data_IF_198705599190
#
_entry.id   IF_198705599190
#
_cell.length_a   1.000
_cell.length_b   1.000
_cell.length_c   1.000
_cell.angle_alpha   90.00
_cell.angle_beta   90.00
_cell.angle_gamma   90.00
#
_symmetry.space_group_name_H-M   'P 1'
#
loop_
_entity.id
_entity.type
_entity.pdbx_description
1 polymer ?
#
# COMPACT_ATOMS: atom_id res chain seq x y z
N UNK A 1 52.17 -17.91 -1.09
CA UNK A 1 52.30 -19.19 -0.37
C UNK A 1 51.70 -18.42 1.46
N UNK A 2 50.92 -18.95 1.77
CA UNK A 2 49.94 -19.94 2.67
C UNK A 2 48.74 -20.19 2.55
N UNK A 3 48.40 -20.58 2.40
CA UNK A 3 46.32 -21.18 2.74
C UNK A 3 46.43 -21.55 3.70
N UNK A 4 45.61 -21.28 4.92
CA UNK A 4 44.30 -22.05 5.90
C UNK A 4 43.66 -21.16 6.87
N UNK A 5 42.41 -20.79 6.62
CA UNK A 5 41.36 -22.00 6.28
C UNK A 5 40.79 -22.59 7.84
N UNK A 6 39.55 -21.50 7.99
CA UNK A 6 38.48 -22.27 8.82
C UNK A 6 37.76 -21.39 9.68
N UNK A 7 36.50 -21.40 9.50
CA UNK A 7 35.36 -21.47 10.37
C UNK A 7 34.76 -20.10 11.03
N UNK A 8 34.10 -19.36 10.69
CA UNK A 8 32.48 -20.14 10.47
C UNK A 8 31.74 -19.84 11.93
N UNK A 9 31.26 -18.65 12.35
CA UNK A 9 29.81 -18.44 12.83
C UNK A 9 29.48 -17.22 12.66
N UNK A 10 28.11 -17.56 11.93
CA UNK A 10 26.51 -18.24 11.72
C UNK A 10 26.23 -17.70 13.50
N UNK A 11 25.90 -16.65 13.38
CA UNK A 11 25.18 -15.86 14.83
C UNK A 11 24.10 -15.14 14.02
N UNK A 12 22.47 -15.94 13.57
CA UNK A 12 21.46 -15.44 13.58
C UNK A 12 21.06 -14.96 14.98
N UNK A 13 20.80 -13.53 14.76
CA UNK A 13 19.76 -13.19 15.86
C UNK A 13 19.01 -12.68 14.81
N UNK A 14 18.00 -14.24 15.38
CA UNK A 14 16.49 -13.61 15.67
C UNK A 14 16.13 -12.59 16.76
N UNK A 15 15.27 -11.82 16.62
CA UNK A 15 14.31 -11.31 17.53
C UNK A 15 13.26 -10.24 16.63
N UNK A 16 11.61 -11.08 16.64
CA UNK A 16 10.74 -10.13 16.68
C UNK A 16 10.99 -8.99 17.88
N UNK A 17 9.98 -8.27 16.99
CA UNK A 17 10.00 -6.80 18.48
C UNK A 17 9.40 -6.58 19.81
N UNK A 18 10.03 -6.35 20.73
CA UNK A 18 9.73 -6.16 21.60
C UNK A 18 9.25 -4.69 22.15
N UNK A 19 8.14 -4.71 22.02
CA UNK A 19 7.14 -3.01 22.75
C UNK A 19 7.63 -2.65 24.23
N UNK A 20 7.84 -1.09 24.45
CA UNK A 20 7.52 -0.94 25.79
C UNK A 20 8.79 -0.50 26.46
N UNK A 21 9.85 0.98 26.18
CA UNK A 21 10.38 1.38 27.22
C UNK A 21 10.33 2.81 26.60
N UNK A 22 9.33 4.16 26.77
CA UNK A 22 9.41 4.68 28.00
C UNK A 22 10.26 5.59 27.59
N UNK A 23 10.64 6.57 26.73
CA UNK A 23 11.49 7.74 27.52
C UNK A 23 11.14 8.71 27.09
N UNK A 24 10.46 9.63 28.60
CA UNK A 24 10.11 10.46 28.59
C UNK A 24 10.72 11.83 28.89
N UNK A 25 10.87 12.76 28.00
CA UNK A 25 11.23 14.31 28.35
C UNK A 25 10.91 14.82 27.15
N UNK A 26 10.40 15.82 26.92
CA UNK A 26 9.94 17.12 27.37
C UNK A 26 8.79 17.94 27.20
N UNK A 27 8.18 18.19 27.79
CA UNK A 27 7.01 19.35 27.82
C UNK A 27 7.03 20.33 26.64
N UNK A 28 6.21 20.61 26.18
CA UNK A 28 5.90 21.96 25.48
C UNK A 28 4.21 22.41 25.94
N UNK A 29 4.24 23.10 26.68
CA UNK A 29 3.06 23.68 27.14
C UNK A 29 2.00 23.96 26.19
N UNK A 30 0.79 23.83 26.42
CA UNK A 30 -0.70 23.89 25.31
C UNK A 30 -1.66 24.30 25.91
N UNK A 31 -2.05 25.27 26.53
CA UNK A 31 -3.47 25.19 26.92
C UNK A 31 -4.29 25.48 26.51
N UNK A 32 -5.35 25.28 26.59
CA UNK A 32 -6.42 24.86 25.72
C UNK A 32 -8.02 25.99 25.61
N UNK A 33 -7.62 26.47 24.44
CA UNK A 33 -9.58 27.58 24.50
C UNK A 33 -10.37 26.84 24.17
N UNK A 34 -11.32 26.56 24.94
CA UNK A 34 -12.40 25.91 24.73
C UNK A 34 -13.21 27.02 24.02
N UNK A 35 -13.78 26.25 23.16
CA UNK A 35 -15.15 26.68 22.19
C UNK A 35 -15.78 25.36 22.63
N UNK A 36 -16.99 25.49 23.40
CA UNK A 36 -18.42 24.87 23.26
C UNK A 36 -19.47 25.01 22.25
N UNK A 37 -19.48 24.54 21.57
CA UNK A 37 -20.91 24.78 20.43
C UNK A 37 -20.90 23.53 19.52
N UNK A 38 -21.51 22.09 19.97
CA UNK A 38 -23.13 21.78 19.64
C UNK A 38 -23.10 21.25 18.08
N UNK A 39 -22.92 19.80 18.23
CA UNK A 39 -24.36 19.14 17.54
C UNK A 39 -24.30 19.42 16.22
N UNK A 40 -24.73 18.79 15.03
CA UNK A 40 -24.64 17.56 14.57
C UNK A 40 -24.49 17.20 13.44
N UNK A 41 -24.42 16.10 12.52
CA UNK A 41 -23.50 15.25 12.15
C UNK A 41 -23.73 15.56 10.22
N UNK A 42 -22.64 16.04 9.39
CA UNK A 42 -22.62 15.37 8.09
C UNK A 42 -21.48 14.85 7.99
N UNK A 43 -21.70 13.46 8.36
CA UNK A 43 -20.03 13.25 8.34
C UNK A 43 -20.50 12.00 6.99
N UNK A 44 -19.81 12.34 5.89
CA UNK A 44 -19.65 11.31 4.98
C UNK A 44 -18.92 12.56 3.71
N UNK A 45 -19.29 13.57 3.21
CA UNK A 45 -18.91 14.37 1.62
C UNK A 45 -17.59 14.85 2.23
N UNK A 46 -17.31 15.61 3.67
CA UNK A 46 -16.24 16.42 3.18
C UNK A 46 -14.66 15.77 3.77
N UNK A 47 -14.66 14.88 4.00
CA UNK A 47 -13.16 13.63 4.21
C UNK A 47 -12.59 13.52 3.29
N UNK A 48 -13.25 13.23 2.05
CA UNK A 48 -12.68 12.55 0.74
C UNK A 48 -12.31 13.64 0.06
N UNK A 49 -12.56 15.04 -0.29
CA UNK A 49 -11.91 16.39 -0.80
C UNK A 49 -11.18 16.73 -0.27
N UNK A 50 -10.69 16.63 0.96
CA UNK A 50 -9.54 17.18 1.43
C UNK A 50 -8.32 16.84 1.93
N UNK A 51 -8.21 15.25 1.92
CA UNK A 51 -7.35 14.40 1.27
C UNK A 51 -6.79 13.96 -0.11
N UNK A 52 -7.42 14.80 -0.68
CA UNK A 52 -7.09 15.17 -2.38
C UNK A 52 -6.53 15.93 -2.73
N UNK A 53 -6.44 17.19 -1.95
CA UNK A 53 -5.91 18.55 -2.01
C UNK A 53 -5.13 18.65 -1.77
N UNK A 54 -4.66 18.19 -0.32
CA UNK A 54 -3.26 18.13 0.54
C UNK A 54 -2.03 17.40 0.09
N UNK A 55 -2.69 16.73 -0.90
CA UNK A 55 -1.05 16.16 -1.93
C UNK A 55 -0.60 17.33 -2.84
N UNK A 56 -1.03 18.25 -3.30
CA UNK A 56 -0.19 18.69 -4.05
C UNK A 56 0.54 20.18 -3.69
N UNK A 57 0.37 20.59 -2.39
CA UNK A 57 1.09 22.12 -1.59
C UNK A 57 2.57 21.21 -1.55
N UNK A 58 3.10 22.02 -2.55
CA UNK A 58 4.45 22.48 -2.32
C UNK A 58 5.51 21.29 -1.80
N UNK A 59 6.15 20.77 -3.34
CA UNK A 59 7.39 20.40 -3.37
C UNK A 59 7.78 22.00 -4.22
N UNK A 60 8.44 22.69 -3.67
CA UNK A 60 9.30 23.93 -4.09
C UNK A 60 10.34 23.15 -5.61
N UNK A 61 10.06 23.65 -6.77
CA UNK A 61 10.61 23.64 -8.12
C UNK A 61 11.88 24.51 -8.28
N UNK A 62 13.10 23.43 -8.50
CA UNK A 62 14.37 24.00 -7.77
C UNK A 62 15.23 23.30 -7.38
N UNK A 63 15.15 22.05 -6.30
CA UNK A 63 16.30 21.35 -5.92
C UNK A 63 16.95 20.29 -7.15
N UNK A 64 18.64 21.26 -7.09
CA UNK A 64 19.71 20.59 -8.26
C UNK A 64 20.41 20.06 -7.11
N UNK A 65 20.82 18.92 -7.71
CA UNK A 65 22.38 17.96 -6.93
C UNK A 65 23.09 18.80 -6.55
N UNK A 66 23.70 18.78 -5.12
CA UNK A 66 24.28 19.15 -4.65
C UNK A 66 23.61 20.21 -3.02
N UNK A 67 22.44 20.25 -3.44
CA UNK A 67 21.64 20.50 -1.84
C UNK A 67 20.34 20.17 -1.53
N UNK A 68 20.30 18.82 -1.72
CA UNK A 68 19.49 17.94 -1.34
C UNK A 68 19.33 17.61 0.12
N UNK A 69 20.23 17.19 0.36
CA UNK A 69 20.30 16.67 1.87
C UNK A 69 21.90 16.48 2.45
N UNK A 70 22.34 16.79 4.03
CA UNK A 70 23.50 16.66 4.17
C UNK A 70 23.28 15.24 4.87
N UNK A 71 24.40 14.20 4.32
CA UNK A 71 24.28 12.60 4.38
C UNK A 71 25.57 13.19 4.81
N UNK A 72 25.83 12.08 6.07
CA UNK A 72 27.53 12.33 6.76
C UNK A 72 27.92 10.84 6.74
N UNK A 73 28.79 10.14 6.30
CA UNK A 73 29.14 8.56 6.67
C UNK A 73 28.18 7.57 5.73
N UNK A 74 28.06 7.63 4.66
CA UNK A 74 26.97 6.67 3.65
C UNK A 74 28.29 5.69 3.00
N UNK A 75 28.93 4.73 2.93
CA UNK A 75 29.68 4.18 1.57
C UNK A 75 28.31 3.30 0.99
N UNK A 76 28.79 3.62 -0.33
CA UNK A 76 27.89 3.02 -1.44
C UNK A 76 29.07 2.06 -2.26
N UNK A 77 29.04 0.96 -2.41
CA UNK A 77 29.79 0.38 -3.52
C UNK A 77 28.77 -0.11 -4.75
N UNK A 78 29.59 0.16 -5.95
CA UNK A 78 28.85 -0.22 -7.05
C UNK A 78 29.68 -1.11 -8.49
N UNK A 79 29.28 -2.08 -9.26
CA UNK A 79 29.51 -2.96 -9.75
C UNK A 79 29.43 -2.24 -11.24
N UNK A 80 30.75 -2.52 -12.13
CA UNK A 80 30.85 -1.94 -13.70
C UNK A 80 29.81 -2.66 -14.29
N UNK A 81 28.89 -2.05 -15.23
CA UNK A 81 28.00 -2.49 -16.18
C UNK A 81 27.96 -4.15 -16.84
N UNK A 82 29.41 -3.64 -17.66
CA UNK A 82 29.68 -5.19 -18.17
C UNK A 82 30.66 -6.23 -17.43
N UNK A 83 30.25 -6.15 -16.40
CA UNK A 83 30.92 -7.26 -15.36
C UNK A 83 29.98 -7.70 -14.65
N UNK A 84 28.00 -6.90 -14.82
CA UNK A 84 27.32 -7.46 -14.71
C UNK A 84 26.10 -8.32 -15.52
N UNK A 85 25.59 -9.56 -14.90
CA UNK A 85 24.47 -9.94 -16.13
C UNK A 85 23.83 -9.20 -15.70
N UNK A 86 22.68 -8.75 -16.73
CA UNK A 86 21.66 -8.16 -17.35
C UNK A 86 20.24 -8.87 -16.39
N UNK A 87 20.34 -9.82 -15.82
CA UNK A 87 19.33 -10.57 -15.23
C UNK A 87 19.88 -11.39 -14.28
N UNK A 88 20.40 -11.32 -13.23
CA UNK A 88 20.83 -11.93 -12.28
C UNK A 88 19.52 -12.85 -11.52
N UNK A 89 19.94 -13.86 -11.34
CA UNK A 89 18.76 -14.96 -10.29
C UNK A 89 17.25 -14.54 -10.93
N UNK A 90 16.93 -14.60 -11.72
CA UNK A 90 15.54 -14.41 -12.73
C UNK A 90 14.54 -15.77 -11.79
N UNK A 91 14.63 -17.06 -12.18
CA UNK A 91 13.91 -17.55 -11.38
C UNK A 91 14.07 -18.00 -9.73
N UNK A 92 15.06 -17.98 -9.39
CA UNK A 92 15.16 -18.07 -8.19
C UNK A 92 14.88 -16.94 -6.81
N UNK A 93 14.89 -15.71 -7.29
CA UNK A 93 14.60 -14.62 -6.59
C UNK A 93 14.00 -14.05 -7.21
N UNK A 94 13.49 -13.43 -8.75
CA UNK A 94 12.98 -12.29 -9.20
C UNK A 94 11.52 -13.27 -9.36
N UNK A 95 11.25 -14.16 -9.73
CA UNK A 95 9.72 -14.87 -9.70
C UNK A 95 9.24 -14.93 -8.04
N UNK A 96 10.23 -15.65 -7.27
CA UNK A 96 9.48 -15.41 -5.63
C UNK A 96 9.25 -13.68 -5.08
N UNK A 97 10.16 -13.10 -5.68
CA UNK A 97 9.30 -11.69 -5.00
C UNK A 97 8.49 -11.05 -5.87
N UNK A 98 8.04 -11.49 -7.14
CA UNK A 98 6.80 -11.15 -7.94
C UNK A 98 5.60 -11.50 -6.89
N UNK A 99 6.09 -12.71 -6.61
CA UNK A 99 4.82 -13.52 -5.73
C UNK A 99 4.30 -13.25 -4.66
N UNK A 100 5.67 -12.36 -3.81
CA UNK A 100 5.52 -12.09 -2.49
C UNK A 100 4.84 -10.77 -2.78
N UNK A 101 4.75 -10.08 -3.58
CA UNK A 101 4.42 -9.19 -4.14
C UNK A 101 2.46 -8.84 -4.70
N UNK A 102 2.54 -9.97 -5.21
CA UNK A 102 1.09 -10.45 -5.60
C UNK A 102 0.25 -10.27 -4.50
N UNK A 103 0.53 -11.61 -3.68
CA UNK A 103 0.25 -12.03 -2.50
C UNK A 103 -0.73 -10.72 -1.32
N UNK A 104 0.75 -9.75 -1.61
CA UNK A 104 0.35 -8.69 -0.13
C UNK A 104 -0.46 -7.34 -0.79
N UNK A 105 -0.76 -7.36 -2.49
CA UNK A 105 -2.15 -6.48 -3.04
C UNK A 105 -3.06 -7.77 -3.64
N UNK A 106 -3.26 -8.49 -3.58
CA UNK A 106 -4.74 -9.40 -4.04
C UNK A 106 -5.70 -9.20 -3.24
N UNK A 107 -5.15 -9.41 -1.75
CA UNK A 107 -6.32 -9.18 -0.89
C UNK A 107 -7.29 -7.75 -1.03
N UNK A 108 -6.13 -6.79 -1.45
CA UNK A 108 -6.77 -5.42 -1.24
C UNK A 108 -7.25 -5.07 -2.85
N UNK A 109 -7.36 -5.47 -3.83
CA UNK A 109 -7.81 -5.29 -5.54
C UNK A 109 -8.86 -6.31 -5.32
N UNK A 110 -8.75 -7.77 -5.12
CA UNK A 110 -10.03 -9.03 -5.60
C UNK A 110 -11.10 -8.53 -5.04
N UNK A 111 -11.52 -8.34 -3.79
CA UNK A 111 -12.45 -7.62 -3.02
C UNK A 111 -13.45 -7.07 -3.84
N UNK A 112 -13.02 -5.73 -4.28
CA UNK A 112 -13.92 -4.90 -5.51
C UNK A 112 -13.65 -5.48 -6.31
N UNK A 113 -13.21 -6.18 -7.15
CA UNK A 113 -13.48 -6.27 -8.36
C UNK A 113 -14.89 -7.67 -8.46
N UNK A 114 -14.45 -8.42 -7.40
CA UNK A 114 -15.42 -9.60 -7.25
C UNK A 114 -16.83 -8.77 -6.97
N UNK A 115 -16.87 -8.35 -6.39
CA UNK A 115 -18.22 -7.91 -5.80
C UNK A 115 -19.21 -6.86 -7.30
N UNK A 116 -18.10 -6.02 -8.39
CA UNK A 116 -17.95 -5.60 -9.16
C UNK A 116 -18.81 -6.41 -10.22
N UNK A 117 -18.08 -7.34 -10.19
CA UNK A 117 -17.90 -8.53 -11.59
C UNK A 117 -19.80 -8.95 -10.91
N UNK A 118 -20.27 -9.78 -9.73
CA UNK A 118 -21.60 -10.55 -9.16
C UNK A 118 -21.82 -9.55 -9.71
N UNK A 119 -22.27 -8.55 -9.14
CA UNK A 119 -23.37 -7.01 -9.24
C UNK A 119 -23.64 -7.15 -10.99
N UNK A 120 -22.50 -6.96 -11.84
CA UNK A 120 -22.66 -7.46 -13.29
C UNK A 120 -23.34 -7.98 -13.52
N UNK A 121 -23.11 -9.43 -13.75
CA UNK A 121 -23.41 -10.64 -13.71
C UNK A 121 -25.37 -10.85 -13.56
N UNK A 122 -25.48 -10.63 -12.05
CA UNK A 122 -26.76 -10.45 -11.63
C UNK A 122 -27.50 -9.74 -12.77
N UNK A 123 -27.47 -8.31 -12.80
CA UNK A 123 -27.91 -7.32 -13.69
C UNK A 123 -28.42 -7.24 -14.73
N UNK A 124 -27.05 -8.13 -15.59
CA UNK A 124 -27.59 -9.06 -16.96
C UNK A 124 -28.77 -9.91 -16.81
N UNK A 125 -28.50 -10.65 -15.94
CA UNK A 125 -29.23 -12.09 -16.04
C UNK A 125 -30.99 -11.55 -15.68
N UNK A 126 -31.13 -10.33 -15.01
CA UNK A 126 -32.30 -10.02 -14.37
C UNK A 126 -32.52 -9.05 -15.45
N UNK A 127 -32.17 -8.53 -16.15
CA UNK A 127 -32.73 -7.76 -17.43
C UNK A 127 -32.62 -8.68 -18.43
N UNK A 128 -32.18 -10.02 -18.84
CA UNK A 128 -32.49 -10.58 -19.88
C UNK A 128 -33.64 -11.27 -19.52
N UNK A 129 -34.35 -11.91 -18.02
CA UNK A 129 -35.31 -12.38 -17.36
C UNK A 129 -36.40 -11.97 -17.67
N UNK A 130 -36.03 -10.54 -17.47
CA UNK A 130 -37.16 -9.30 -17.54
C UNK A 130 -37.92 -8.89 -19.38
N UNK A 131 -37.08 -9.52 -20.14
CA UNK A 131 -37.37 -9.44 -21.54
C UNK A 131 -38.08 -10.71 -22.17
N UNK A 132 -38.11 -11.18 -21.37
CA UNK A 132 -38.98 -12.54 -21.28
C UNK A 132 -40.85 -12.76 -21.24
N UNK A 133 -41.21 -12.68 -22.11
CA UNK A 133 -42.43 -12.99 -21.68
C UNK A 133 -42.77 -14.16 -20.47
N UNK A 134 -43.62 -13.94 -19.84
CA UNK A 134 -44.07 -14.33 -18.58
C UNK A 134 -45.18 -15.23 -19.32
N UNK A 135 -45.77 -16.83 -19.42
CA UNK A 135 -47.35 -16.87 -19.84
C UNK A 135 -48.19 -16.89 -18.40
N UNK A 136 -47.59 -16.92 -16.93
CA UNK A 136 -48.56 -17.13 -15.94
C UNK A 136 -49.55 -15.57 -16.16
N UNK A 137 -48.44 -15.03 -16.35
CA UNK A 137 -49.91 -13.32 -16.30
C UNK A 137 -50.73 -13.30 -17.31
N UNK A 138 -50.95 -14.41 -18.05
CA UNK A 138 -52.09 -14.03 -18.57
C UNK A 138 -53.02 -14.96 -18.77
N UNK A 139 -53.12 -15.73 -17.88
CA UNK A 139 -53.88 -17.30 -17.21
C UNK A 139 -55.16 -16.46 -17.19
N UNK A 140 -55.32 -15.65 -16.53
CA UNK A 140 -56.77 -14.92 -15.79
C UNK A 140 -56.90 -13.62 -16.63
N UNK A 141 -56.56 -12.89 -17.82
CA UNK A 141 -57.09 -11.84 -18.58
C UNK A 141 -58.31 -12.77 -19.44
N UNK A 142 -59.23 -13.13 -19.23
CA UNK A 142 -60.88 -13.20 -19.24
C UNK A 142 -61.73 -12.28 -19.43
#
# INVERSE_FOLDING_TARGET
MDERGRRAEVMQCSWYPSSSALRLSQELTYEPRRKLRVTLPLIVESHFRSAFETICSVDTMGRHFGDLAKIRHVITYSISLFEQRAFPNYFSKGTMNVWRRFRASIFKITPPMVVLYLTYTWGNHVHEQGKKKDISVYENDE
#
